data_IF_568394590751
#
_entry.id   IF_568394590751
#
_cell.length_a   1.000
_cell.length_b   1.000
_cell.length_c   1.000
_cell.angle_alpha   90.00
_cell.angle_beta   90.00
_cell.angle_gamma   90.00
#
_symmetry.space_group_name_H-M   'P 1'
#
loop_
_entity.id
_entity.type
_entity.pdbx_description
1 polymer ?
#
# COMPACT_ATOMS: atom_id res chain seq x y z
N UNK A 1 3.19 -1.69 17.04
CA UNK A 1 4.36 -0.55 17.95
C UNK A 1 5.22 -1.25 18.81
N UNK A 2 6.58 -1.22 19.04
CA UNK A 2 7.69 -1.84 19.79
C UNK A 2 6.95 -1.50 20.97
N UNK A 3 7.49 -2.34 22.00
CA UNK A 3 7.11 -2.36 23.80
C UNK A 3 8.28 -1.36 24.27
N UNK A 4 7.88 -0.63 25.00
CA UNK A 4 8.85 0.52 25.86
C UNK A 4 8.99 0.00 27.20
N UNK A 5 10.54 -0.30 27.22
CA UNK A 5 10.88 -1.05 28.01
C UNK A 5 11.71 -0.53 28.77
N UNK A 6 11.68 -0.59 30.59
CA UNK A 6 13.70 0.73 30.82
C UNK A 6 14.59 -0.35 30.57
N UNK A 7 15.69 0.31 29.95
CA UNK A 7 17.07 -0.05 29.25
C UNK A 7 17.51 -0.77 29.78
N UNK A 8 17.25 -1.00 31.64
CA UNK A 8 18.00 -2.15 32.46
C UNK A 8 17.36 -3.45 32.53
N UNK A 9 16.37 -3.93 31.49
CA UNK A 9 15.31 -5.17 32.19
C UNK A 9 16.25 -5.90 31.13
N UNK A 10 16.64 -7.03 32.14
CA UNK A 10 17.50 -8.34 32.01
C UNK A 10 16.74 -9.09 30.83
N UNK A 11 15.50 -8.73 30.13
CA UNK A 11 14.88 -9.48 29.42
C UNK A 11 15.02 -9.42 27.66
N UNK A 12 15.53 -8.00 27.83
CA UNK A 12 16.19 -6.98 26.16
C UNK A 12 16.83 -8.24 25.13
N UNK A 13 17.76 -8.39 26.05
CA UNK A 13 18.26 -9.92 25.22
C UNK A 13 18.27 -11.50 25.15
N UNK A 14 16.70 -11.51 25.37
CA UNK A 14 16.21 -12.94 25.53
C UNK A 14 15.32 -12.42 24.30
N UNK A 15 14.31 -11.37 24.19
CA UNK A 15 13.58 -11.29 23.54
C UNK A 15 14.06 -10.94 22.17
N UNK A 16 15.41 -9.67 22.08
CA UNK A 16 15.73 -9.84 20.90
C UNK A 16 16.32 -11.39 20.04
N UNK A 17 16.50 -11.72 20.90
CA UNK A 17 17.21 -13.39 20.16
C UNK A 17 15.75 -14.34 19.59
N UNK A 18 14.56 -13.83 19.96
CA UNK A 18 13.02 -14.09 19.51
C UNK A 18 12.49 -13.13 18.10
N UNK A 19 13.57 -11.98 18.07
CA UNK A 19 12.85 -11.87 17.05
C UNK A 19 11.96 -10.54 17.33
N UNK A 20 11.92 -10.61 18.61
CA UNK A 20 10.86 -9.42 19.11
C UNK A 20 11.19 -8.20 19.33
N UNK A 21 11.34 -7.03 18.90
CA UNK A 21 11.50 -5.89 18.83
C UNK A 21 10.74 -4.88 19.77
N UNK A 22 11.84 -4.67 20.19
CA UNK A 22 12.05 -3.93 21.81
C UNK A 22 12.81 -2.51 21.55
N UNK A 23 12.22 -1.50 22.25
CA UNK A 23 12.58 -0.06 22.20
C UNK A 23 12.65 0.44 23.64
N UNK A 24 14.09 0.87 23.36
CA UNK A 24 14.93 1.77 24.85
C UNK A 24 14.06 3.17 24.89
N UNK A 25 13.79 3.47 26.21
CA UNK A 25 13.03 4.65 26.53
C UNK A 25 13.48 5.77 25.98
N UNK A 26 14.99 5.90 25.88
CA UNK A 26 16.05 6.80 25.54
C UNK A 26 15.17 7.16 23.73
N UNK A 27 15.16 6.38 23.22
CA UNK A 27 14.91 5.87 21.68
C UNK A 27 13.50 6.15 21.49
N UNK A 28 13.07 5.43 22.45
CA UNK A 28 10.63 6.04 22.26
C UNK A 28 10.92 7.45 22.66
N UNK A 29 11.69 8.12 23.02
CA UNK A 29 10.85 9.60 23.38
C UNK A 29 11.62 10.86 21.72
N UNK A 30 12.39 10.03 20.93
CA UNK A 30 12.98 10.62 20.17
C UNK A 30 12.11 10.53 18.77
N UNK A 31 11.05 9.58 18.56
CA UNK A 31 10.21 9.15 17.47
C UNK A 31 9.57 10.37 16.78
N UNK A 32 10.15 10.28 15.56
CA UNK A 32 9.69 11.64 14.64
C UNK A 32 8.30 10.50 13.46
N UNK A 33 7.04 10.29 14.20
CA UNK A 33 6.03 8.95 13.83
C UNK A 33 5.43 10.00 12.31
N UNK A 34 5.95 9.96 11.46
CA UNK A 34 5.79 10.91 10.21
C UNK A 34 3.77 10.03 9.64
N UNK A 35 3.55 10.41 8.94
CA UNK A 35 2.42 9.45 8.57
C UNK A 35 2.79 8.88 7.62
N UNK A 36 2.41 7.54 7.09
CA UNK A 36 2.93 6.51 5.95
C UNK A 36 1.96 6.52 4.69
N UNK A 37 2.83 6.58 3.54
CA UNK A 37 2.36 6.82 2.44
C UNK A 37 2.24 5.41 1.65
N UNK A 38 0.42 5.57 1.62
CA UNK A 38 0.15 4.22 1.00
C UNK A 38 -0.25 4.42 -0.77
N UNK A 39 -0.03 3.80 -1.67
CA UNK A 39 -0.88 3.53 -2.77
C UNK A 39 -1.45 2.64 -2.83
N UNK A 40 -2.85 2.44 -3.30
CA UNK A 40 -3.79 1.56 -3.72
C UNK A 40 -4.08 1.52 -5.65
N UNK A 41 -3.78 0.46 -5.99
CA UNK A 41 -3.91 -0.10 -7.25
C UNK A 41 -5.32 -1.20 -7.70
N UNK A 42 -6.28 0.11 -7.50
CA UNK A 42 -7.17 -0.40 -7.76
C UNK A 42 -8.08 -1.59 -9.18
N UNK A 43 -7.88 -2.86 -9.06
CA UNK A 43 -7.82 -3.14 -10.61
C UNK A 43 -9.02 -3.80 -10.37
N UNK A 44 -10.14 -3.54 -9.10
CA UNK A 44 -11.34 -4.68 -8.93
C UNK A 44 -12.26 -3.67 -10.35
N UNK A 45 -13.44 -4.37 -10.56
CA UNK A 45 -14.91 -3.18 -10.99
C UNK A 45 -15.22 -3.01 -10.46
N UNK A 46 -15.81 -3.15 -9.00
CA UNK A 46 -16.36 -2.64 -7.94
C UNK A 46 -15.62 -1.64 -7.00
N UNK A 47 -15.13 -0.48 -7.73
CA UNK A 47 -14.11 0.18 -6.90
C UNK A 47 -14.64 0.70 -5.39
N UNK A 48 -15.74 0.80 -5.25
CA UNK A 48 -16.22 2.05 -3.40
C UNK A 48 -16.09 1.16 -2.79
N UNK A 49 -16.56 -0.70 -3.09
CA UNK A 49 -16.59 -1.77 -2.10
C UNK A 49 -14.99 -1.72 -2.05
N UNK A 50 -14.22 -2.30 -2.61
CA UNK A 50 -13.07 -3.05 -2.49
C UNK A 50 -12.44 -1.52 -1.62
N UNK A 51 -12.88 -0.26 -1.94
CA UNK A 51 -11.90 1.08 -1.23
C UNK A 51 -12.46 0.94 0.29
N UNK A 52 -13.79 0.51 0.06
CA UNK A 52 -14.13 0.34 1.57
C UNK A 52 -13.41 -0.67 2.60
N UNK A 53 -13.19 -1.49 1.84
CA UNK A 53 -12.72 -3.20 2.35
C UNK A 53 -11.16 -2.96 2.94
N UNK A 54 -10.40 -1.97 1.94
CA UNK A 54 -9.18 -1.51 2.24
C UNK A 54 -8.77 -1.14 3.35
N UNK A 55 -10.02 0.53 3.03
CA UNK A 55 -9.45 1.68 4.38
C UNK A 55 -10.08 0.56 5.46
N UNK A 56 -11.07 0.23 5.34
CA UNK A 56 -11.59 -0.76 7.26
C UNK A 56 -10.15 -1.38 7.57
N UNK A 57 -9.49 -2.26 6.85
CA UNK A 57 -8.67 -3.03 7.68
C UNK A 57 -7.31 -2.14 8.17
N UNK A 58 -6.83 -0.98 6.59
CA UNK A 58 -5.60 0.00 7.30
C UNK A 58 -6.19 0.73 8.20
N UNK A 59 -7.49 0.88 8.42
CA UNK A 59 -7.70 2.11 9.52
C UNK A 59 -7.69 1.75 11.17
N UNK A 60 -6.93 0.34 11.21
CA UNK A 60 -7.46 -0.58 12.39
C UNK A 60 -5.55 -0.05 12.98
N UNK A 61 -5.07 0.60 13.00
CA UNK A 61 -3.90 1.41 13.19
C UNK A 61 -3.89 2.34 14.04
N UNK A 62 -2.92 2.53 14.99
CA UNK A 62 -2.27 4.17 15.36
C UNK A 62 -1.81 4.96 14.55
N UNK A 63 -1.75 4.38 13.61
CA UNK A 63 -0.53 4.98 12.47
C UNK A 63 -1.50 5.90 11.55
N UNK A 64 -0.45 7.58 11.68
CA UNK A 64 -1.37 7.62 10.30
C UNK A 64 -0.89 7.46 8.94
N UNK A 65 -1.80 7.18 8.29
CA UNK A 65 -1.64 6.38 6.82
C UNK A 65 -2.45 7.62 6.00
N UNK A 66 -1.87 8.28 4.59
CA UNK A 66 -2.09 8.55 3.52
C UNK A 66 -2.02 7.97 2.16
N UNK A 67 -3.53 7.86 1.99
CA UNK A 67 -3.91 7.03 0.63
C UNK A 67 -3.83 7.49 -0.67
N UNK A 68 -3.44 7.02 -1.87
CA UNK A 68 -3.50 7.37 -2.97
C UNK A 68 -4.02 6.47 -3.75
N UNK A 69 -5.56 6.80 -4.57
CA UNK A 69 -5.49 5.53 -5.40
C UNK A 69 -5.04 5.87 -6.58
N UNK A 70 -4.79 4.80 -7.48
CA UNK A 70 -3.64 4.60 -8.42
C UNK A 70 -5.26 4.15 -9.63
N UNK A 71 -5.34 5.06 -10.73
CA UNK A 71 -6.23 3.90 -12.18
C UNK A 71 -5.26 3.63 -13.13
N UNK A 72 -5.39 2.76 -14.06
CA UNK A 72 -4.91 2.74 -15.24
C UNK A 72 -4.86 3.36 -15.74
N UNK A 73 -4.47 3.67 -17.43
CA UNK A 73 -4.68 4.33 -18.13
C UNK A 73 -5.47 3.35 -19.36
N UNK A 74 -6.09 3.90 -19.87
CA UNK A 74 -7.53 3.31 -20.76
C UNK A 74 -8.35 2.40 -20.35
N UNK A 75 -8.39 1.87 -18.93
CA UNK A 75 -8.88 1.29 -18.39
C UNK A 75 -10.44 1.85 -18.16
N UNK A 76 -11.81 1.85 -18.51
CA UNK A 76 -13.23 2.52 -17.86
C UNK A 76 -13.39 1.78 -17.38
N UNK A 77 -13.80 1.90 -16.10
CA UNK A 77 -14.88 1.58 -14.70
C UNK A 77 -16.37 1.98 -15.35
N UNK A 78 -17.09 0.58 -15.16
CA UNK A 78 -17.85 0.61 -16.00
C UNK A 78 -18.74 0.66 -15.06
N UNK A 79 -18.06 0.43 -13.77
CA UNK A 79 -19.48 0.73 -12.95
C UNK A 79 -19.28 1.81 -11.43
N UNK A 80 -18.58 2.83 -12.20
CA UNK A 80 -17.88 3.66 -11.20
C UNK A 80 -17.79 4.77 -11.50
N UNK A 81 -19.14 5.85 -11.14
CA UNK A 81 -18.92 7.29 -11.34
C UNK A 81 -18.00 8.21 -11.82
N UNK A 82 -17.70 8.77 -12.98
CA UNK A 82 -16.86 9.30 -13.82
C UNK A 82 -16.11 10.20 -12.96
N UNK A 83 -17.14 11.27 -12.03
CA UNK A 83 -16.96 12.46 -10.73
C UNK A 83 -16.27 11.65 -9.51
N UNK A 84 -16.19 10.60 -9.17
CA UNK A 84 -15.59 9.86 -8.19
C UNK A 84 -14.39 9.27 -8.86
N UNK A 85 -14.44 9.01 -9.82
CA UNK A 85 -12.29 8.58 -10.49
C UNK A 85 -12.21 9.84 -10.29
N UNK A 86 -12.54 10.99 -11.04
CA UNK A 86 -11.89 12.02 -10.96
C UNK A 86 -11.15 13.32 -9.85
N UNK A 87 -12.05 12.88 -8.97
CA UNK A 87 -11.94 13.62 -7.87
C UNK A 87 -11.04 12.70 -6.94
N UNK A 88 -10.74 11.00 -6.61
CA UNK A 88 -10.09 10.30 -6.02
C UNK A 88 -8.80 9.70 -6.44
N UNK A 89 -9.03 9.00 -7.93
CA UNK A 89 -8.09 8.70 -8.36
C UNK A 89 -7.10 9.35 -9.22
N UNK A 90 -5.66 9.41 -9.23
CA UNK A 90 -4.70 9.89 -9.42
C UNK A 90 -4.04 8.82 -11.08
N UNK A 91 -3.06 9.32 -11.75
CA UNK A 91 -2.42 8.33 -12.38
C UNK A 91 -1.32 7.83 -13.18
N UNK A 92 -0.84 6.76 -12.50
CA UNK A 92 1.01 6.89 -12.74
C UNK A 92 1.90 8.05 -12.66
N UNK A 93 1.51 8.40 -13.99
CA UNK A 93 2.26 10.14 -14.16
C UNK A 93 2.41 10.99 -13.02
N UNK A 94 1.23 10.88 -12.36
CA UNK A 94 1.11 12.59 -10.80
C UNK A 94 1.90 11.78 -9.64
N UNK A 95 2.51 10.44 -9.66
CA UNK A 95 2.89 9.87 -8.53
C UNK A 95 3.99 9.17 -9.19
N UNK A 96 4.60 8.76 -9.80
CA UNK A 96 6.00 8.34 -10.34
C UNK A 96 7.21 9.19 -9.72
N UNK A 97 7.32 10.12 -9.74
CA UNK A 97 7.70 11.31 -9.20
C UNK A 97 8.62 11.28 -7.76
N UNK A 98 7.25 10.36 -6.88
CA UNK A 98 7.49 10.44 -5.34
C UNK A 98 7.58 9.02 -5.28
N UNK A 99 8.43 9.15 -3.30
CA UNK A 99 8.46 7.52 -2.82
C UNK A 99 7.15 7.22 -2.07
N UNK A 100 6.79 5.94 -1.48
CA UNK A 100 5.78 5.60 -0.57
C UNK A 100 6.31 4.45 0.40
N UNK A 101 5.42 4.13 1.41
CA UNK A 101 6.11 3.25 2.74
C UNK A 101 5.32 1.85 2.04
N UNK A 102 4.19 2.28 1.07
CA UNK A 102 3.45 1.00 0.96
C UNK A 102 2.80 0.68 -0.50
N UNK A 103 2.95 -0.21 -1.42
CA UNK A 103 1.61 -0.05 -2.31
C UNK A 103 0.73 -1.19 -2.41
N UNK A 104 -0.49 -1.48 -2.71
CA UNK A 104 -1.09 -2.88 -2.67
C UNK A 104 -2.19 -2.92 -3.97
N UNK A 105 -1.89 -4.15 -4.64
CA UNK A 105 -2.38 -4.23 -5.86
C UNK A 105 -3.27 -5.05 -5.96
N UNK A 106 -4.49 -4.73 -6.07
CA UNK A 106 -5.79 -5.82 -6.04
C UNK A 106 -5.79 -6.69 -7.67
N UNK A 107 -6.86 -7.93 -6.65
CA UNK A 107 -6.94 -8.20 -7.34
C UNK A 107 -8.06 -7.92 -8.87
N UNK A 108 -7.96 -8.64 -10.35
CA UNK A 108 -8.71 -7.77 -11.17
C UNK A 108 -9.64 -9.52 -11.92
N UNK A 109 -10.65 -9.03 -12.57
CA UNK A 109 -10.85 -10.28 -13.07
C UNK A 109 -10.62 -10.85 -14.90
N UNK A 110 -9.29 -11.40 -14.99
CA UNK A 110 -9.13 -10.98 -16.19
C UNK A 110 -8.55 -12.68 -16.22
N UNK A 111 -8.50 -13.25 -15.14
CA UNK A 111 -7.79 -15.20 -14.89
C UNK A 111 -7.44 -16.10 -15.73
N UNK A 112 -8.93 -15.95 -16.41
CA UNK A 112 -9.07 -16.33 -17.65
C UNK A 112 -8.33 -15.64 -19.45
N UNK A 113 -7.61 -14.86 -19.36
CA UNK A 113 -6.63 -13.98 -20.15
C UNK A 113 -5.37 -14.35 -20.27
N UNK A 114 -4.49 -14.55 -20.93
CA UNK A 114 -3.14 -14.76 -21.21
C UNK A 114 -2.64 -13.26 -20.66
N UNK A 115 -1.69 -12.89 -19.83
CA UNK A 115 -1.70 -12.00 -19.71
C UNK A 115 -1.15 -10.73 -20.85
N UNK A 116 -0.61 -11.06 -22.04
CA UNK A 116 -0.26 -10.05 -22.94
C UNK A 116 -1.70 -9.02 -23.82
N UNK A 117 -2.72 -10.60 -23.35
CA UNK A 117 -4.05 -9.87 -23.79
C UNK A 117 -4.35 -9.05 -23.03
N UNK A 118 -4.53 -8.71 -21.78
CA UNK A 118 -4.64 -7.88 -20.39
C UNK A 118 -4.51 -6.18 -21.16
N UNK A 119 -5.10 -5.73 -21.30
CA UNK A 119 -5.39 -4.65 -22.10
C UNK A 119 -4.31 -3.17 -21.26
N UNK A 120 -4.00 -3.90 -20.01
CA UNK A 120 -3.03 -2.69 -19.21
C UNK A 120 -1.91 -3.51 -18.80
N UNK A 121 -1.53 -4.29 -19.09
CA UNK A 121 -0.85 -5.39 -18.83
C UNK A 121 0.76 -4.60 -19.16
N UNK A 122 0.99 -3.63 -19.64
CA UNK A 122 2.27 -2.76 -20.38
C UNK A 122 2.56 -1.44 -19.04
N UNK A 123 1.01 -0.71 -18.99
CA UNK A 123 1.42 -0.20 -17.82
C UNK A 123 1.67 -0.49 -16.12
N UNK A 124 0.65 -1.49 -16.02
CA UNK A 124 1.15 -2.62 -14.86
C UNK A 124 2.12 -3.26 -14.76
N UNK A 125 3.34 -3.31 -15.48
CA UNK A 125 4.45 -4.33 -15.53
C UNK A 125 5.56 -2.98 -15.34
N UNK A 126 5.22 -1.42 -16.35
CA UNK A 126 5.97 -0.56 -15.75
C UNK A 126 5.79 0.14 -14.20
N UNK A 127 4.69 -0.01 -13.93
CA UNK A 127 4.35 -0.03 -12.46
C UNK A 127 5.45 -0.66 -11.76
N UNK A 128 5.31 -2.47 -11.21
CA UNK A 128 5.82 -3.06 -10.80
C UNK A 128 7.81 -3.05 -10.74
N UNK A 129 7.90 -2.44 -12.30
CA UNK A 129 8.87 -2.47 -12.50
C UNK A 129 9.41 -0.90 -11.61
N UNK A 130 8.82 0.40 -11.80
CA UNK A 130 8.80 1.68 -10.72
C UNK A 130 8.75 0.70 -9.24
N UNK A 131 7.97 0.24 -8.89
CA UNK A 131 7.66 0.20 -7.33
C UNK A 131 8.59 -0.70 -6.24
N UNK A 132 9.60 -1.51 -7.23
CA UNK A 132 11.00 -1.95 -6.54
C UNK A 132 12.10 -0.95 -6.02
N UNK A 133 11.65 0.63 -7.04
CA UNK A 133 12.85 1.63 -6.50
C UNK A 133 12.35 2.58 -5.33
N UNK A 134 10.87 2.44 -5.67
CA UNK A 134 9.82 3.65 -5.65
C UNK A 134 9.15 3.58 -4.32
N UNK A 135 8.94 2.58 -3.61
CA UNK A 135 8.16 1.93 -2.63
C UNK A 135 8.73 0.62 -1.72
N UNK A 136 8.85 1.06 -0.36
CA UNK A 136 9.49 0.19 0.48
C UNK A 136 8.91 -1.31 0.30
N UNK A 137 7.50 -1.60 0.94
CA UNK A 137 7.15 -2.41 0.69
C UNK A 137 5.64 -2.65 -0.32
N UNK A 138 5.65 -4.04 -1.23
CA UNK A 138 4.59 -4.23 -2.30
C UNK A 138 3.13 -4.84 -1.69
N UNK A 139 2.22 -5.05 -1.24
CA UNK A 139 1.78 -6.12 -1.32
C UNK A 139 0.20 -6.57 -2.94
N UNK A 140 0.46 -8.03 -3.09
CA UNK A 140 -0.09 -8.46 -4.25
C UNK A 140 -1.07 -9.10 -3.66
N UNK A 141 -2.64 -8.98 -4.15
CA UNK A 141 -3.86 -9.81 -3.53
C UNK A 141 -4.40 -10.56 -4.82
N UNK A 142 -4.36 -11.65 -4.69
CA UNK A 142 -5.13 -12.72 -6.11
C UNK A 142 -4.17 -12.67 -6.90
N UNK A 143 -5.16 -12.00 -8.32
CA UNK A 143 -4.23 -11.97 -9.37
C UNK A 143 -2.78 -11.39 -9.79
N UNK A 144 -2.99 -10.38 -8.88
CA UNK A 144 -1.58 -9.09 -9.09
C UNK A 144 -0.64 -10.07 -8.33
#
# INVERSE_FOLDING_TARGET
>A
MPINVPDQLPAIGLLQKENIFIMDESRASHQDIRPLKIIIVNLMPVKITTETDLIRLLSNTPLQIEIDFLRMKGHESKNTPDIHMKAFYKTFDQLKSRNYDGMIFTGAPVEMLPFEDVTYWKELTEIFDWSKRHVTSSLFICWA
#
